data_IF_683963285422
#
_entry.id   IF_683963285422
#
_cell.length_a   1.000
_cell.length_b   1.000
_cell.length_c   1.000
_cell.angle_alpha   90.00
_cell.angle_beta   90.00
_cell.angle_gamma   90.00
#
_symmetry.space_group_name_H-M   'P 1'
#
loop_
_entity.id
_entity.type
_entity.pdbx_description
1 polymer ?
#
# COMPACT_ATOMS: atom_id res chain seq x y z
N UNK A 1 24.18 41.37 55.77
CA UNK A 1 23.82 40.72 54.07
C UNK A 1 23.36 39.60 54.31
N UNK A 2 22.57 39.13 53.59
CA UNK A 2 22.61 37.20 53.28
C UNK A 2 23.03 37.30 51.80
N UNK A 3 23.48 36.69 51.13
CA UNK A 3 23.17 36.38 49.77
C UNK A 3 23.96 34.64 50.01
N UNK A 4 23.00 33.89 50.43
CA UNK A 4 23.88 32.40 49.88
C UNK A 4 22.60 31.84 49.82
N UNK A 5 22.05 31.36 48.83
CA UNK A 5 20.89 30.64 48.10
C UNK A 5 20.45 30.50 46.62
N UNK A 6 20.59 31.34 46.09
CA UNK A 6 19.94 30.98 44.85
C UNK A 6 20.88 30.72 43.44
N UNK A 7 22.15 30.12 43.74
CA UNK A 7 23.08 29.29 42.22
C UNK A 7 22.95 28.74 42.49
N UNK A 8 22.15 27.39 43.58
CA UNK A 8 22.21 25.77 43.36
C UNK A 8 20.85 25.21 42.38
N UNK A 9 20.01 26.25 42.44
CA UNK A 9 18.73 25.68 42.16
C UNK A 9 18.52 25.58 40.93
N UNK A 10 19.46 26.87 39.96
CA UNK A 10 19.53 27.10 38.47
C UNK A 10 20.23 25.91 37.41
N UNK A 11 21.37 24.90 38.42
CA UNK A 11 22.00 23.89 37.54
C UNK A 11 21.07 22.51 37.65
N UNK A 12 20.85 22.78 38.26
CA UNK A 12 19.75 21.08 39.11
C UNK A 12 18.46 21.48 37.72
N UNK A 13 17.58 22.36 37.32
CA UNK A 13 16.81 22.49 36.19
C UNK A 13 17.38 21.98 35.07
N UNK A 14 18.38 22.60 34.68
CA UNK A 14 19.45 22.04 33.12
C UNK A 14 19.51 20.84 32.80
N UNK A 15 19.99 20.12 34.21
CA UNK A 15 20.31 18.77 33.84
C UNK A 15 19.24 17.64 33.10
N UNK A 16 18.02 17.96 34.47
CA UNK A 16 16.77 17.60 34.05
C UNK A 16 16.04 17.90 32.59
N UNK A 17 16.20 18.89 31.73
CA UNK A 17 15.55 19.12 30.77
C UNK A 17 16.87 18.48 29.72
N UNK A 18 17.72 18.35 29.82
CA UNK A 18 18.72 17.58 29.07
C UNK A 18 18.77 16.12 29.31
N UNK A 19 18.17 15.58 30.29
CA UNK A 19 17.56 14.13 30.05
C UNK A 19 16.94 13.75 29.31
N UNK A 20 15.65 14.50 29.85
CA UNK A 20 14.39 14.18 28.74
C UNK A 20 14.29 14.17 27.24
N UNK A 21 15.13 15.42 26.73
CA UNK A 21 15.66 15.56 25.10
C UNK A 21 16.21 14.08 25.07
N UNK A 22 17.53 13.84 25.79
CA UNK A 22 18.13 13.00 25.31
C UNK A 22 17.25 11.30 25.13
N UNK A 23 16.38 11.24 26.70
CA UNK A 23 15.58 9.92 26.44
C UNK A 23 14.79 9.73 25.49
N UNK A 24 14.15 11.13 24.99
CA UNK A 24 13.38 11.04 23.81
C UNK A 24 13.78 10.82 22.25
N UNK A 25 15.00 11.17 22.05
CA UNK A 25 15.74 11.24 21.24
C UNK A 25 16.64 9.66 21.16
N UNK A 26 16.90 9.04 22.05
CA UNK A 26 17.06 7.75 22.63
C UNK A 26 15.98 6.49 21.99
N UNK A 27 14.57 6.85 22.53
CA UNK A 27 13.50 6.05 22.31
C UNK A 27 13.27 6.62 20.84
N UNK A 28 13.51 7.44 19.97
CA UNK A 28 13.31 7.15 18.87
C UNK A 28 14.25 6.78 18.13
N UNK A 29 15.69 6.86 18.06
CA UNK A 29 16.52 6.17 17.24
C UNK A 29 15.97 4.77 17.57
N UNK A 30 15.70 3.94 18.84
CA UNK A 30 15.64 2.45 19.10
C UNK A 30 14.19 2.05 18.20
N UNK A 31 13.46 2.88 17.65
CA UNK A 31 12.40 2.23 16.59
C UNK A 31 12.84 2.33 15.44
N UNK A 32 12.67 1.10 14.70
CA UNK A 32 13.33 0.82 13.46
C UNK A 32 12.19 1.41 12.52
N UNK A 33 10.82 1.55 12.96
CA UNK A 33 9.72 2.48 12.08
C UNK A 33 10.01 4.24 12.28
N UNK A 34 10.89 4.80 12.88
CA UNK A 34 11.31 5.90 13.23
C UNK A 34 12.37 6.66 12.31
N UNK A 35 13.17 5.65 11.76
CA UNK A 35 14.84 5.59 11.27
C UNK A 35 14.29 6.27 10.15
N UNK A 36 14.74 7.71 9.89
CA UNK A 36 14.79 7.96 8.27
C UNK A 36 15.83 7.96 7.53
N UNK A 37 16.03 7.06 6.74
CA UNK A 37 17.71 7.07 6.07
C UNK A 37 18.22 8.03 5.43
N UNK A 38 19.68 7.98 5.55
CA UNK A 38 20.47 9.07 4.81
C UNK A 38 20.05 10.22 3.74
N UNK A 39 20.16 11.26 3.79
CA UNK A 39 19.90 12.15 2.33
C UNK A 39 20.42 11.38 1.04
N UNK A 40 19.78 10.85 0.16
CA UNK A 40 20.63 10.82 -0.96
C UNK A 40 20.03 11.78 -1.77
N UNK A 41 20.50 13.21 -2.32
CA UNK A 41 20.31 14.49 -2.91
C UNK A 41 18.77 14.80 -2.78
N UNK A 42 17.97 14.15 -2.95
CA UNK A 42 16.84 14.63 -3.34
C UNK A 42 15.65 13.63 -3.02
N UNK A 43 15.70 12.56 -2.63
CA UNK A 43 14.74 11.25 -2.10
C UNK A 43 14.50 10.84 -0.83
N UNK A 44 13.40 11.33 -0.03
CA UNK A 44 13.37 10.50 1.29
C UNK A 44 12.67 9.47 0.71
N UNK A 45 13.59 8.08 1.11
CA UNK A 45 13.11 6.43 0.61
C UNK A 45 12.48 6.33 2.22
N UNK A 46 11.24 5.37 2.26
CA UNK A 46 10.73 5.04 3.10
C UNK A 46 10.39 4.02 3.71
N UNK A 47 10.65 2.88 4.81
CA UNK A 47 9.83 1.38 4.87
C UNK A 47 8.12 1.60 4.72
N UNK A 48 7.69 0.63 4.43
CA UNK A 48 6.30 0.94 4.47
C UNK A 48 5.98 -0.54 5.44
N UNK A 49 5.46 -0.49 6.80
CA UNK A 49 5.30 -1.97 7.42
C UNK A 49 3.70 -2.26 7.47
N UNK A 50 3.38 -3.50 6.60
CA UNK A 50 1.92 -3.87 6.63
C UNK A 50 1.62 -4.95 7.73
N UNK A 51 1.19 -4.46 9.02
CA UNK A 51 1.35 -5.16 10.30
C UNK A 51 -0.05 -6.05 10.33
N UNK A 52 -0.98 -5.24 9.45
CA UNK A 52 -2.45 -6.98 9.26
C UNK A 52 -1.70 -8.27 8.15
N UNK A 53 -0.82 -7.99 7.26
CA UNK A 53 0.15 -9.24 7.24
C UNK A 53 0.31 -10.23 7.79
N UNK A 54 0.44 -9.97 9.52
CA UNK A 54 0.98 -10.91 10.05
C UNK A 54 -0.66 -11.62 11.16
N UNK A 55 -1.28 -10.75 11.03
CA UNK A 55 -2.28 -11.67 11.59
C UNK A 55 -3.22 -12.47 10.08
N UNK A 56 -2.99 -12.28 9.01
CA UNK A 56 -3.59 -13.01 8.08
C UNK A 56 -3.49 -14.74 8.02
N UNK A 57 -4.68 -15.39 7.82
CA UNK A 57 -4.58 -16.96 7.71
C UNK A 57 -3.78 -17.27 7.00
N UNK A 58 -2.91 -18.67 7.17
CA UNK A 58 -1.52 -18.99 6.13
C UNK A 58 -2.20 -19.04 4.86
N UNK A 59 -3.46 -19.65 4.79
CA UNK A 59 -3.97 -19.48 3.16
C UNK A 59 -4.56 -18.13 2.53
N UNK A 60 -4.65 -17.18 3.13
CA UNK A 60 -4.57 -15.71 2.59
C UNK A 60 -2.97 -15.39 2.84
N UNK A 61 -2.09 -15.47 3.31
CA UNK A 61 -1.00 -15.04 3.40
C UNK A 61 -0.18 -15.77 2.03
N UNK A 62 -0.66 -16.83 1.93
CA UNK A 62 -0.01 -17.87 0.62
C UNK A 62 -0.87 -17.39 -0.57
N UNK A 63 -2.00 -16.93 -1.02
CA UNK A 63 -2.58 -16.02 -1.65
C UNK A 63 -1.94 -14.86 -1.99
N UNK A 64 -1.67 -13.95 -1.20
CA UNK A 64 -0.77 -12.65 -1.36
C UNK A 64 0.76 -12.55 -1.94
N UNK A 65 1.17 -14.17 -1.39
CA UNK A 65 2.59 -14.99 -1.20
C UNK A 65 2.70 -14.51 -3.01
N UNK A 66 1.37 -15.14 -3.91
CA UNK A 66 1.46 -15.77 -5.44
C UNK A 66 1.19 -14.36 -5.84
N UNK A 67 0.45 -13.59 -5.53
CA UNK A 67 0.21 -12.16 -5.88
C UNK A 67 1.41 -11.26 -5.91
N UNK A 68 1.73 -11.52 -4.95
CA UNK A 68 3.32 -10.80 -4.76
C UNK A 68 4.16 -11.23 -5.60
N UNK A 69 4.24 -11.85 -5.93
CA UNK A 69 5.46 -12.58 -6.82
C UNK A 69 4.94 -12.49 -8.44
N UNK A 70 3.89 -12.58 -8.82
CA UNK A 70 2.81 -12.22 -10.11
C UNK A 70 3.46 -10.60 -9.89
N UNK A 71 3.34 -9.68 -9.55
CA UNK A 71 3.61 -8.39 -9.54
C UNK A 71 5.30 -7.74 -9.56
N UNK A 72 5.58 -9.01 -8.93
CA UNK A 72 7.20 -8.68 -9.13
C UNK A 72 7.87 -9.24 -10.51
N UNK A 73 7.18 -10.21 -10.98
CA UNK A 73 7.45 -11.01 -12.38
C UNK A 73 7.07 -9.54 -13.53
N UNK A 74 6.35 -9.12 -13.46
CA UNK A 74 5.55 -7.85 -14.32
C UNK A 74 5.85 -6.70 -14.00
N UNK A 75 6.48 -6.47 -12.61
CA UNK A 75 7.07 -5.16 -12.35
C UNK A 75 8.51 -5.18 -13.13
N UNK A 76 9.27 -6.15 -13.07
CA UNK A 76 10.49 -6.22 -13.61
C UNK A 76 10.76 -6.22 -15.20
N UNK A 77 10.03 -5.88 -15.76
CA UNK A 77 9.62 -6.12 -17.36
C UNK A 77 9.49 -5.13 -17.66
N UNK A 78 9.92 -3.81 -16.68
CA UNK A 78 9.29 -2.64 -17.25
C UNK A 78 10.87 -1.78 -18.77
N UNK A 79 12.27 -2.70 -18.47
CA UNK A 79 13.19 -2.76 -19.64
C UNK A 79 12.94 -3.88 -20.96
N UNK A 80 12.18 -5.11 -20.63
CA UNK A 80 11.80 -5.49 -22.06
C UNK A 80 10.08 -6.63 -21.33
N UNK A 81 8.87 -6.23 -22.25
CA UNK A 81 7.93 -6.95 -22.14
C UNK A 81 7.91 -7.74 -20.99
N UNK A 82 6.96 -8.03 -20.03
CA UNK A 82 6.48 -9.13 -19.06
C UNK A 82 7.05 -9.95 -19.65
N UNK A 83 7.74 -11.29 -18.91
CA UNK A 83 8.00 -12.75 -18.89
C UNK A 83 6.40 -13.15 -18.52
N UNK A 84 5.13 -12.87 -19.37
CA UNK A 84 3.45 -13.21 -19.32
C UNK A 84 3.61 -14.49 -18.39
N UNK A 85 4.56 -15.32 -18.85
CA UNK A 85 3.98 -16.98 -18.46
C UNK A 85 4.33 -16.92 -16.81
N UNK A 86 5.65 -16.24 -16.07
CA UNK A 86 5.87 -16.65 -14.93
C UNK A 86 4.94 -15.72 -13.97
N UNK A 87 4.57 -14.64 -14.99
CA UNK A 87 3.52 -14.11 -14.10
C UNK A 87 2.34 -14.84 -14.02
N UNK A 88 1.55 -15.55 -15.29
CA UNK A 88 1.06 -16.52 -15.23
C UNK A 88 0.65 -17.62 -14.30
N UNK A 89 2.15 -18.41 -14.16
CA UNK A 89 2.34 -19.42 -13.18
C UNK A 89 1.91 -18.89 -11.82
N UNK A 90 2.60 -17.67 -11.44
CA UNK A 90 2.25 -17.28 -9.93
C UNK A 90 0.64 -16.75 -9.56
N UNK A 91 0.24 -16.38 -11.16
CA UNK A 91 -1.47 -16.15 -10.46
C UNK A 91 -2.28 -17.51 -10.39
N UNK A 92 -1.33 -18.62 -11.72
CA UNK A 92 -2.24 -19.47 -11.13
C UNK A 92 -2.29 -20.27 -9.53
N UNK A 93 -0.70 -20.49 -9.25
CA UNK A 93 -0.92 -20.82 -7.80
C UNK A 93 -1.63 -19.87 -6.81
N UNK A 94 -2.04 -18.48 -7.25
CA UNK A 94 -2.61 -17.62 -6.15
C UNK A 94 -4.06 -18.59 -6.71
N UNK A 95 -4.48 -18.35 -7.85
CA UNK A 95 -5.92 -19.01 -7.39
C UNK A 95 -6.21 -20.41 -6.44
N UNK A 96 -5.58 -21.15 -6.67
CA UNK A 96 -5.25 -22.45 -5.82
C UNK A 96 -5.25 -21.63 -4.04
N UNK A 97 -4.81 -20.51 -3.79
CA UNK A 97 -5.20 -19.85 -2.36
C UNK A 97 -6.27 -19.00 -1.93
N UNK A 98 -7.06 -18.47 -3.39
CA UNK A 98 -7.72 -17.42 -3.32
C UNK A 98 -9.15 -17.35 -2.65
N UNK A 99 -9.60 -16.74 -1.91
CA UNK A 99 -11.36 -16.65 -2.26
C UNK A 99 -12.08 -17.07 -3.55
N UNK A 100 -13.19 -17.90 -3.12
CA UNK A 100 -14.24 -18.22 -4.56
C UNK A 100 -14.56 -17.16 -5.63
N UNK A 101 -14.79 -15.84 -5.13
CA UNK A 101 -14.87 -14.47 -5.89
C UNK A 101 -13.81 -14.63 -6.39
N UNK A 102 -12.48 -14.22 -5.93
CA UNK A 102 -11.44 -14.03 -6.26
C UNK A 102 -10.56 -14.77 -6.99
N UNK A 103 -10.63 -16.32 -7.38
CA UNK A 103 -10.27 -16.98 -8.25
C UNK A 103 -10.98 -16.59 -9.34
N UNK A 104 -12.31 -16.63 -9.47
CA UNK A 104 -13.14 -16.13 -10.27
C UNK A 104 -13.11 -15.10 -11.46
N UNK A 105 -12.13 -14.24 -10.89
CA UNK A 105 -11.53 -13.02 -11.50
C UNK A 105 -10.36 -13.17 -12.14
N UNK A 106 -9.58 -13.76 -11.19
CA UNK A 106 -7.98 -14.08 -11.34
C UNK A 106 -8.20 -15.18 -13.10
N UNK A 107 -8.89 -16.46 -13.02
CA UNK A 107 -8.67 -17.26 -13.88
C UNK A 107 -9.37 -16.21 -15.55
N UNK A 108 -9.76 -15.22 -15.04
CA UNK A 108 -10.37 -13.97 -16.59
C UNK A 108 -8.88 -13.79 -16.65
N UNK A 109 -8.03 -13.04 -15.61
CA UNK A 109 -7.00 -12.33 -16.06
C UNK A 109 -6.07 -12.87 -16.65
N UNK A 110 -5.74 -14.27 -16.31
CA UNK A 110 -4.71 -15.01 -16.29
C UNK A 110 -5.10 -15.69 -17.93
N UNK A 111 -6.64 -15.67 -18.39
CA UNK A 111 -7.04 -15.81 -19.84
C UNK A 111 -6.43 -14.69 -20.81
N UNK A 112 -6.73 -13.87 -20.33
CA UNK A 112 -6.65 -12.87 -21.03
C UNK A 112 -4.88 -12.64 -21.33
N UNK A 113 -4.05 -12.48 -20.16
CA UNK A 113 -2.78 -12.80 -20.40
C UNK A 113 -2.22 -13.77 -21.24
N UNK A 114 -2.85 -15.13 -21.33
CA UNK A 114 -2.59 -16.21 -22.19
C UNK A 114 -2.81 -15.94 -23.81
N UNK A 115 -3.96 -15.22 -24.08
CA UNK A 115 -4.70 -15.09 -25.25
C UNK A 115 -4.28 -13.71 -25.90
N UNK A 116 -3.81 -12.96 -25.06
CA UNK A 116 -4.48 -10.98 -25.50
C UNK A 116 -5.73 -10.62 -25.55
N UNK A 117 -7.21 -11.57 -25.08
CA UNK A 117 -8.33 -11.65 -25.42
C UNK A 117 -8.68 -10.35 -24.59
N UNK A 118 -9.29 -9.33 -24.93
CA UNK A 118 -9.76 -8.07 -24.47
C UNK A 118 -11.55 -8.10 -23.70
N UNK A 119 -11.69 -9.61 -24.21
CA UNK A 119 -13.32 -9.89 -23.63
C UNK A 119 -12.95 -10.48 -22.45
N UNK A 120 -11.90 -11.14 -22.11
CA UNK A 120 -11.19 -11.84 -20.72
C UNK A 120 -10.84 -9.98 -19.74
N UNK A 121 -10.31 -9.94 -20.36
CA UNK A 121 -9.95 -8.61 -19.69
C UNK A 121 -11.11 -7.83 -19.29
N UNK A 122 -12.15 -7.39 -20.15
CA UNK A 122 -13.54 -6.85 -19.82
C UNK A 122 -14.09 -7.41 -18.64
N UNK A 123 -13.85 -8.88 -18.81
CA UNK A 123 -14.83 -9.73 -17.92
C UNK A 123 -14.30 -9.69 -16.11
N UNK A 124 -13.04 -10.06 -16.45
CA UNK A 124 -12.27 -9.64 -15.25
C UNK A 124 -12.09 -8.48 -14.37
N UNK A 125 -12.02 -7.43 -15.43
CA UNK A 125 -12.20 -5.68 -14.57
C UNK A 125 -13.93 -5.80 -14.15
N UNK A 126 -14.85 -6.74 -14.74
CA UNK A 126 -16.18 -6.33 -14.22
C UNK A 126 -16.21 -7.32 -13.01
N UNK A 127 -15.94 -8.19 -12.59
CA UNK A 127 -16.00 -9.30 -11.74
C UNK A 127 -15.16 -8.84 -10.37
N UNK A 128 -14.05 -8.51 -10.87
CA UNK A 128 -13.02 -7.45 -9.35
C UNK A 128 -13.77 -6.48 -8.98
N UNK A 129 -14.17 -5.51 -9.77
CA UNK A 129 -14.86 -4.50 -9.64
C UNK A 129 -16.67 -4.52 -8.42
N UNK A 130 -17.01 -5.90 -8.79
CA UNK A 130 -18.05 -6.37 -7.97
C UNK A 130 -18.03 -6.94 -7.01
N UNK A 131 -16.44 -7.80 -7.16
CA UNK A 131 -16.35 -8.27 -5.30
C UNK A 131 -16.01 -7.55 -4.60
N UNK A 132 -16.42 -8.42 -3.17
CA UNK A 132 -15.95 -7.86 -2.12
C UNK A 132 -14.45 -8.70 -1.32
N UNK A 133 -13.63 -8.79 -2.24
CA UNK A 133 -12.54 -9.35 -1.28
C UNK A 133 -11.60 -8.72 -0.36
N UNK A 134 -11.76 -9.65 0.47
CA UNK A 134 -11.18 -9.72 1.91
C UNK A 134 -10.82 -11.57 2.47
N UNK A 135 -9.39 -10.74 2.79
CA UNK A 135 -8.93 -10.15 3.15
C UNK A 135 -7.47 -9.13 2.79
N UNK A 136 -7.64 -9.98 1.98
CA UNK A 136 -6.76 -9.50 0.81
C UNK A 136 -7.32 -8.95 -0.54
N UNK A 137 -6.66 -8.11 -0.73
CA UNK A 137 -7.24 -7.23 -2.36
C UNK A 137 -5.87 -6.68 -3.65
N UNK A 138 -5.76 -6.91 -4.65
CA UNK A 138 -5.08 -6.35 -5.10
C UNK A 138 -5.56 -5.49 -6.82
N UNK A 139 -4.77 -4.86 -6.59
CA UNK A 139 -4.70 -4.03 -8.38
C UNK A 139 -3.71 -4.45 -9.27
N UNK A 140 -4.45 -4.57 -10.32
CA UNK A 140 -3.40 -4.90 -11.52
C UNK A 140 -4.21 -4.47 -12.78
N UNK A 141 -3.47 -3.44 -13.18
CA UNK A 141 -3.58 -2.71 -14.24
C UNK A 141 -2.38 -2.52 -15.46
N UNK A 142 -2.79 -1.97 -16.75
CA UNK A 142 -2.34 -2.38 -17.74
C UNK A 142 -2.48 -0.39 -17.93
N UNK A 143 -1.51 -0.04 -17.24
CA UNK A 143 -1.70 1.88 -17.55
C UNK A 143 -1.50 2.16 -18.84
N UNK A 144 -2.63 3.08 -19.45
CA UNK A 144 -1.48 3.85 -20.65
C UNK A 144 -2.22 2.64 -22.05
N UNK A 145 -3.53 2.19 -21.95
CA UNK A 145 -4.45 1.90 -23.18
C UNK A 145 -5.43 3.05 -23.85
N UNK A 146 -5.18 4.25 -23.23
CA UNK A 146 -6.49 4.93 -23.38
C UNK A 146 -6.36 6.58 -22.89
N UNK A 147 -4.96 6.94 -22.96
CA UNK A 147 -4.20 8.02 -23.18
C UNK A 147 -2.91 8.87 -22.97
N UNK A 148 -2.09 8.16 -21.93
CA UNK A 148 -0.88 8.80 -21.45
C UNK A 148 0.58 8.09 -21.69
N UNK A 149 0.29 6.72 -22.45
CA UNK A 149 1.74 6.23 -22.92
C UNK A 149 2.47 7.14 -23.57
N UNK A 150 3.87 7.69 -23.11
CA UNK A 150 5.19 8.45 -24.02
C UNK A 150 5.70 7.76 -25.26
N UNK A 151 5.16 6.30 -25.09
CA UNK A 151 5.51 5.16 -26.00
C UNK A 151 4.68 4.40 -26.89
N UNK A 152 3.39 5.00 -26.42
CA UNK A 152 2.53 3.73 -27.13
C UNK A 152 1.94 2.50 -26.24
N UNK A 153 2.41 1.95 -25.35
CA UNK A 153 2.42 1.10 -24.70
C UNK A 153 1.62 0.89 -23.37
N UNK A 154 1.00 -0.05 -22.90
CA UNK A 154 0.60 0.45 -21.64
C UNK A 154 1.84 -0.15 -20.09
N UNK A 155 2.03 0.87 -19.64
CA UNK A 155 2.61 0.49 -18.50
C UNK A 155 1.72 -0.39 -17.37
N UNK A 156 2.46 -1.41 -17.14
CA UNK A 156 2.24 -2.34 -15.60
C UNK A 156 2.21 -1.44 -14.51
N UNK A 157 1.17 -1.55 -13.74
CA UNK A 157 0.60 -1.11 -12.52
C UNK A 157 0.21 -2.47 -11.67
N UNK A 158 0.92 -2.78 -10.82
CA UNK A 158 -0.14 -3.56 -9.35
C UNK A 158 0.51 -3.56 -8.05
N UNK A 159 -0.71 -3.49 -7.14
CA UNK A 159 -0.78 -3.26 -5.96
C UNK A 159 -1.53 -4.44 -4.81
N UNK A 160 -0.65 -4.86 -4.05
CA UNK A 160 -1.28 -5.76 -3.17
C UNK A 160 -1.67 -4.84 -1.65
N UNK A 161 -3.08 -5.43 -1.21
CA UNK A 161 -3.58 -4.76 -0.16
C UNK A 161 -3.71 -5.69 0.89
N UNK A 162 -3.63 -4.78 1.79
CA UNK A 162 -4.15 -6.49 2.92
C UNK A 162 -5.08 -5.39 3.66
N UNK A 163 -6.71 -5.86 4.12
CA UNK A 163 -7.48 -5.16 4.53
C UNK A 163 -6.56 -4.21 6.33
N UNK A 164 -7.13 -3.69 6.57
CA UNK A 164 -6.96 -2.97 7.33
C UNK A 164 -7.56 -3.47 8.81
N UNK A 165 -6.96 -3.85 9.78
CA UNK A 165 -8.00 -4.93 11.09
C UNK A 165 -8.14 -3.68 11.96
N UNK A 166 -7.45 -2.47 11.94
CA UNK A 166 -7.44 -1.40 12.99
C UNK A 166 -7.36 -0.41 12.28
N UNK A 167 -8.25 0.05 11.18
CA UNK A 167 -8.09 1.58 10.95
C UNK A 167 -8.40 2.72 12.43
N UNK A 168 -7.61 3.94 12.35
CA UNK A 168 -7.76 5.21 12.95
C UNK A 168 -9.15 5.45 12.93
N UNK A 169 -9.86 5.77 14.22
CA UNK A 169 -11.13 6.42 14.54
C UNK A 169 -11.27 7.15 13.33
N UNK A 170 -10.59 8.28 12.97
CA UNK A 170 -10.83 9.55 11.21
C UNK A 170 -10.86 8.67 10.53
N UNK A 171 -9.91 7.26 10.06
CA UNK A 171 -10.38 6.75 9.03
C UNK A 171 -11.25 5.90 8.90
N UNK A 172 -11.57 5.69 9.62
CA UNK A 172 -13.04 4.85 10.48
C UNK A 172 -14.18 5.69 9.69
N UNK A 173 -14.57 6.51 10.44
CA UNK A 173 -15.32 8.02 9.96
C UNK A 173 -15.14 8.48 8.81
N UNK A 174 -13.68 8.19 7.87
CA UNK A 174 -13.96 8.75 6.55
C UNK A 174 -14.53 7.66 5.98
N UNK A 175 -14.37 6.15 6.00
CA UNK A 175 -14.64 5.15 5.39
C UNK A 175 -16.09 5.25 5.39
N UNK A 176 -17.20 5.41 6.35
CA UNK A 176 -18.20 5.16 6.77
C UNK A 176 -19.37 6.40 6.97
N UNK A 177 -18.35 7.34 6.25
CA UNK A 177 -20.01 8.79 5.75
C UNK A 177 -20.12 8.46 4.47
N UNK A 178 -21.25 9.03 4.06
CA UNK A 178 -21.68 8.39 2.72
C UNK A 178 -21.27 9.79 1.86
N UNK A 179 -20.58 11.38 2.30
CA UNK A 179 -20.72 12.44 2.13
C UNK A 179 -19.91 12.21 0.42
N UNK A 180 -19.31 11.45 0.31
CA UNK A 180 -18.24 11.19 -0.84
C UNK A 180 -18.84 11.04 -2.01
N UNK A 181 -19.82 9.79 -2.03
CA UNK A 181 -21.04 9.53 -2.57
C UNK A 181 -21.22 10.70 -3.82
N UNK A 182 -21.42 12.11 -2.90
CA UNK A 182 -22.08 13.15 -3.58
C UNK A 182 -20.60 14.10 -4.28
N UNK A 183 -19.51 14.13 -3.52
CA UNK A 183 -18.59 14.72 -4.14
C UNK A 183 -18.09 14.08 -5.80
N UNK A 184 -18.33 12.65 -5.72
CA UNK A 184 -17.12 11.52 -6.69
C UNK A 184 -18.51 12.03 -8.30
N UNK A 185 -20.21 12.66 -7.79
CA UNK A 185 -20.85 13.15 -9.09
C UNK A 185 -20.36 14.07 -9.34
N UNK A 186 -19.50 15.42 -8.81
CA UNK A 186 -19.25 16.68 -9.29
C UNK A 186 -17.62 15.99 -9.98
N UNK A 187 -17.28 15.12 -10.25
CA UNK A 187 -15.73 15.07 -10.73
C UNK A 187 -15.55 14.51 -12.12
N UNK A 188 -17.00 13.59 -12.23
CA UNK A 188 -17.02 13.27 -14.06
C UNK A 188 -18.05 14.20 -14.70
N UNK A 189 -17.81 14.63 -15.47
CA UNK A 189 -18.68 15.70 -16.70
C UNK A 189 -19.06 15.39 -17.37
N UNK A 190 -19.38 14.04 -17.28
CA UNK A 190 -20.38 12.94 -18.07
C UNK A 190 -21.22 12.20 -17.08
N UNK A 191 -21.16 12.55 -15.96
CA UNK A 191 -22.62 11.96 -14.82
C UNK A 191 -24.21 12.13 -14.99
N UNK A 192 -24.35 11.14 -15.32
CA UNK A 192 -26.12 11.54 -15.18
C UNK A 192 -26.13 11.43 -13.93
N UNK A 193 -26.58 13.28 -12.97
CA UNK A 193 -27.08 13.24 -11.60
C UNK A 193 -28.48 12.16 -11.25
N UNK A 194 -28.58 11.93 -12.16
CA UNK A 194 -30.15 10.61 -11.66
C UNK A 194 -29.69 9.27 -10.98
N UNK A 195 -27.79 9.08 -11.27
CA UNK A 195 -27.86 7.52 -10.79
C UNK A 195 -27.04 7.62 -9.65
N UNK A 196 -27.54 6.68 -8.54
CA UNK A 196 -26.72 7.01 -7.88
C UNK A 196 -25.25 5.65 -7.87
N UNK A 197 -24.20 6.42 -7.50
CA UNK A 197 -23.16 5.99 -7.48
C UNK A 197 -22.85 5.13 -6.48
N UNK A 198 -23.10 4.12 -6.30
CA UNK A 198 -22.43 3.18 -5.00
C UNK A 198 -21.00 3.13 -4.57
N UNK A 199 -20.24 3.99 -3.79
CA UNK A 199 -19.50 3.94 -3.11
C UNK A 199 -18.99 2.67 -2.20
N UNK A 200 -17.51 1.90 -2.70
CA UNK A 200 -17.28 1.07 -1.33
C UNK A 200 -15.81 2.05 -1.32
N UNK A 201 -15.67 2.75 -0.31
CA UNK A 201 -14.17 2.69 0.41
C UNK A 201 -14.01 1.94 1.51
N UNK A 202 -13.05 1.55 1.31
CA UNK A 202 -11.99 0.88 2.13
C UNK A 202 -10.89 1.02 3.04
N UNK A 203 -10.35 0.82 4.12
CA UNK A 203 -9.13 1.04 4.35
C UNK A 203 -8.59 0.27 4.30
N UNK A 204 -7.13 -0.14 4.21
CA UNK A 204 -6.12 -1.01 3.57
C UNK A 204 -4.52 -1.02 3.84
N UNK A 205 -3.88 -1.48 3.93
CA UNK A 205 -2.68 -1.35 4.66
C UNK A 205 -1.91 -1.79 2.96
N UNK A 206 -1.21 -1.01 2.47
CA UNK A 206 -0.30 -1.27 1.27
C UNK A 206 0.76 -2.24 1.66
N UNK A 207 0.63 -3.62 1.21
CA UNK A 207 1.88 -4.83 1.54
C UNK A 207 3.08 -4.54 -0.02
N UNK A 208 2.54 -4.54 -1.03
CA UNK A 208 3.50 -4.02 -2.09
C UNK A 208 2.90 -3.57 -3.54
N UNK A 209 3.29 -2.72 -4.06
CA UNK A 209 3.43 -1.94 -5.18
C UNK A 209 4.11 -2.20 -6.53
N UNK A 210 4.40 -2.42 -7.68
CA UNK A 210 5.37 -1.83 -8.60
C UNK A 210 6.02 -0.56 -8.75
N UNK A 211 5.08 0.75 -8.59
CA UNK A 211 5.54 1.84 -8.47
C UNK A 211 5.78 2.24 -6.90
N UNK A 212 7.34 2.80 -6.80
CA UNK A 212 7.34 3.43 -5.50
C UNK A 212 6.48 4.82 -5.44
N UNK A 213 6.19 5.64 -5.91
CA UNK A 213 5.24 6.92 -6.04
C UNK A 213 4.04 6.48 -5.69
N UNK A 214 3.72 6.54 -4.51
CA UNK A 214 2.23 6.10 -4.03
C UNK A 214 1.49 7.08 -3.57
N UNK A 215 0.27 6.86 -4.90
CA UNK A 215 -0.86 7.99 -3.57
C UNK A 215 -1.61 7.80 -2.43
N UNK A 216 -2.04 8.50 -1.53
CA UNK A 216 -2.45 8.29 -0.80
C UNK A 216 -3.77 7.80 -0.55
N UNK A 217 -4.93 7.84 -1.96
CA UNK A 217 -6.05 7.57 -1.83
C UNK A 217 -5.80 6.62 -3.71
N UNK A 218 -6.87 5.62 -3.38
CA UNK A 218 -6.62 5.13 -4.80
C UNK A 218 -8.19 4.68 -5.52
N UNK A 219 -9.11 5.52 -6.40
CA UNK A 219 -9.93 4.94 -7.05
C UNK A 219 -10.33 4.56 -8.23
N UNK A 220 -11.03 3.95 -8.88
CA UNK A 220 -11.23 3.00 -10.10
C UNK A 220 -12.88 3.53 -10.04
N UNK A 221 -13.23 3.75 -11.37
CA UNK A 221 -14.39 4.13 -11.54
C UNK A 221 -15.11 2.78 -12.87
N UNK A 222 -16.26 2.70 -12.79
CA UNK A 222 -17.48 1.90 -13.82
C UNK A 222 -18.54 2.43 -13.46
N UNK A 223 -19.43 2.82 -14.82
CA UNK A 223 -20.50 3.50 -14.80
C UNK A 223 -20.89 4.39 -13.44
N UNK A 224 -21.76 3.55 -12.41
CA UNK A 224 -22.19 4.10 -11.74
C UNK A 224 -21.75 3.84 -10.48
N UNK A 225 -20.59 3.18 -10.37
CA UNK A 225 -20.11 2.54 -9.32
C UNK A 225 -18.60 3.13 -8.73
N UNK A 226 -18.03 3.15 -7.65
CA UNK A 226 -16.32 3.78 -7.69
C UNK A 226 -16.01 2.94 -6.44
N UNK A 227 -14.94 2.56 -6.40
CA UNK A 227 -14.27 1.23 -5.57
C UNK A 227 -12.48 2.07 -5.37
N UNK A 228 -13.09 2.53 -4.07
CA UNK A 228 -12.57 3.15 -3.09
C UNK A 228 -11.43 2.47 -2.05
N UNK A 229 -9.68 2.82 -2.02
CA UNK A 229 -9.06 2.56 -1.24
C UNK A 229 -8.18 3.45 -0.21
N UNK A 230 -8.30 3.25 0.76
CA UNK A 230 -7.70 4.32 1.79
C UNK A 230 -6.42 3.87 2.14
N UNK A 231 -5.40 4.12 1.71
CA UNK A 231 -4.26 3.00 2.00
C UNK A 231 -3.38 4.10 3.38
N UNK A 232 -3.73 3.34 5.12
CA UNK A 232 -3.16 3.77 6.10
C UNK A 232 -2.14 3.79 6.39
N UNK A 233 -1.21 2.44 5.82
CA UNK A 233 -0.13 2.74 6.23
C UNK A 233 1.02 3.42 5.25
N UNK A 234 0.70 4.21 4.32
CA UNK A 234 1.00 4.97 3.55
C UNK A 234 0.46 6.57 3.97
N UNK A 235 -0.85 6.48 4.54
CA UNK A 235 -1.00 7.86 5.40
C UNK A 235 -0.17 7.60 6.49
N UNK A 236 0.12 7.06 7.20
CA UNK A 236 0.92 7.12 8.77
C UNK A 236 2.27 7.32 8.09
N UNK A 237 2.95 6.86 7.30
CA UNK A 237 4.46 7.42 6.73
C UNK A 237 4.36 8.31 6.46
N UNK A 238 3.51 9.18 6.22
CA UNK A 238 3.39 10.55 4.76
C UNK A 238 3.39 11.72 6.58
N UNK A 239 2.34 11.66 7.32
CA UNK A 239 1.82 12.27 8.95
C UNK A 239 3.06 12.11 9.52
N UNK A 240 3.40 11.41 9.98
CA UNK A 240 4.33 11.09 10.71
C UNK A 240 6.03 11.64 10.47
N UNK A 241 6.55 11.98 8.69
CA UNK A 241 7.48 12.88 8.18
C UNK A 241 6.77 13.96 7.91
N UNK A 242 5.83 14.63 7.55
CA UNK A 242 5.36 16.02 7.46
C UNK A 242 5.27 16.32 8.80
N UNK A 243 5.27 16.01 9.94
CA UNK A 243 5.73 16.33 11.48
C UNK A 243 7.05 16.58 12.05
N UNK A 244 7.71 15.50 11.04
CA UNK A 244 8.68 15.69 11.25
C UNK A 244 9.23 16.73 10.74
N UNK A 245 8.72 17.03 9.71
CA UNK A 245 9.91 18.42 8.73
C UNK A 245 9.13 19.32 8.63
N UNK A 246 7.92 19.85 9.39
CA UNK A 246 7.36 21.19 9.77
C UNK A 246 8.31 21.85 10.64
N UNK A 247 9.20 20.48 11.69
CA UNK A 247 9.85 21.69 12.41
C UNK A 247 11.12 21.60 11.58
N UNK A 248 11.14 21.65 10.13
CA UNK A 248 12.52 21.64 9.64
C UNK A 248 12.13 22.68 8.44
N UNK A 249 11.39 23.01 8.06
CA UNK A 249 10.72 24.47 6.97
C UNK A 249 11.36 23.95 5.82
N UNK A 250 11.15 22.44 5.05
CA UNK A 250 11.38 21.94 4.23
C UNK A 250 10.62 21.15 3.29
N UNK A 251 9.66 21.37 2.27
CA UNK A 251 8.81 20.85 1.97
C UNK A 251 8.37 20.47 0.19
N UNK A 252 9.87 20.24 0.06
CA UNK A 252 9.78 19.52 -1.72
C UNK A 252 9.66 18.16 -1.25
N UNK A 253 8.60 17.89 -1.54
CA UNK A 253 8.13 16.02 -0.59
C UNK A 253 7.97 15.68 -2.33
N UNK A 254 9.43 15.14 -2.85
CA UNK A 254 9.46 13.63 -3.74
C UNK A 254 10.10 12.39 -2.64
N UNK A 255 8.70 11.31 -2.63
CA UNK A 255 8.71 10.42 -1.36
C UNK A 255 9.24 9.08 -2.34
N UNK A 256 9.80 7.88 -2.17
CA UNK A 256 9.70 6.98 -2.39
C UNK A 256 9.79 5.67 -1.51
N UNK A 257 9.00 4.33 -1.37
CA UNK A 257 8.90 3.66 -0.32
C UNK A 257 10.04 2.50 -0.65
N UNK A 258 10.58 1.99 0.07
CA UNK A 258 11.29 0.59 0.23
C UNK A 258 9.93 -0.22 0.30
N UNK A 259 9.64 -1.03 -0.51
CA UNK A 259 8.86 -2.39 -0.56
C UNK A 259 9.36 -3.42 0.95
N UNK A 260 8.67 -3.87 1.32
CA UNK A 260 8.89 -5.31 2.01
C UNK A 260 9.42 -6.18 0.92
N UNK A 261 10.09 -7.41 1.59
CA UNK A 261 10.03 -8.68 0.39
C UNK A 261 9.67 -9.99 1.43
N UNK A 262 8.70 -11.05 0.81
CA UNK A 262 7.61 -11.42 1.14
C UNK A 262 8.74 -12.91 1.02
N UNK A 263 8.72 -13.73 1.92
CA UNK A 263 9.85 -15.12 2.05
C UNK A 263 8.69 -16.59 2.89
N UNK A 264 9.04 -17.47 2.01
CA UNK A 264 8.45 -18.94 2.76
C UNK A 264 9.00 -19.26 3.15
N UNK A 265 8.09 -19.46 4.83
CA UNK A 265 8.95 -20.21 5.69
C UNK A 265 8.47 -21.78 5.52
N UNK A 266 9.51 -22.53 5.62
CA UNK A 266 9.13 -24.08 5.17
C UNK A 266 9.54 -24.81 6.49
N UNK A 267 8.88 -25.94 6.64
CA UNK A 267 9.19 -26.92 7.91
C UNK A 267 10.10 -28.06 7.38
N UNK A 268 10.96 -29.16 8.24
CA UNK A 268 11.40 -30.11 7.56
C UNK A 268 11.20 -30.98 6.60
N UNK A 269 9.99 -30.85 6.03
CA UNK A 269 9.50 -31.97 5.45
C UNK A 269 9.41 -31.20 4.11
N UNK A 270 9.51 -29.96 3.89
CA UNK A 270 9.70 -29.58 2.67
C UNK A 270 8.22 -28.52 2.69
N UNK A 271 7.43 -28.43 3.56
CA UNK A 271 5.98 -28.01 3.37
C UNK A 271 5.84 -26.25 3.85
N UNK A 272 5.20 -25.92 3.02
CA UNK A 272 5.35 -24.35 3.51
C UNK A 272 4.47 -24.17 4.95
N UNK A 273 5.14 -24.05 6.08
CA UNK A 273 4.73 -23.47 7.52
C UNK A 273 4.23 -21.96 7.89
N UNK A 274 4.66 -21.02 7.08
CA UNK A 274 4.30 -19.74 6.83
C UNK A 274 4.27 -18.73 5.68
N UNK A 275 3.90 -17.62 5.13
CA UNK A 275 4.85 -16.53 4.68
C UNK A 275 5.08 -16.03 5.68
N UNK A 276 6.58 -14.93 5.76
CA UNK A 276 6.70 -14.00 6.47
C UNK A 276 7.58 -12.76 5.37
N UNK A 277 6.99 -11.49 6.60
CA UNK A 277 7.51 -10.33 6.00
C UNK A 277 9.18 -9.63 6.32
N UNK A 278 9.70 -10.04 5.06
CA UNK A 278 10.95 -9.55 5.83
C UNK A 278 11.03 -8.28 4.66
N UNK A 279 11.58 -6.67 6.16
CA UNK A 279 12.17 -5.66 5.64
C UNK A 279 13.35 -5.61 6.04
N UNK A 280 13.96 -4.46 4.86
CA UNK A 280 15.09 -4.36 4.91
C UNK A 280 15.85 -3.69 6.00
N UNK A 281 16.89 -4.87 6.67
CA UNK A 281 17.52 -4.46 7.55
C UNK A 281 18.19 -3.43 7.24
N UNK A 282 18.65 -2.42 8.14
CA UNK A 282 19.40 -1.34 7.56
C UNK A 282 21.21 -1.36 8.57
#
# INVERSE_FOLDING_TARGET
MKIKSTLTLTLTIFVILTSCSRQQREQTDRNPRVRVPGKTADLARRQLFCDGFEALPLQSKRYAYHLYRACKAGGAAVKDQPSTEAMIDELEQAISFAPTEASSYLMKLVKYLQTDDKGFYNAYRRLWFEAESRPVEFIFTLTGAEDDSVDGKPAFEAMILIEDPHPDELIDTLVNDTSWSLDAQLIDDNHDPGKTILSLFKAYQLLYATDSRLPMFRYLWKANRVKGFILTNVIETYTREAGARLASININLRWSFIMPELKLLRNRMGGVKDVVVSYKKR
#
